data_IF_177858770641
#
_entry.id   IF_177858770641
#
_cell.length_a   1.000
_cell.length_b   1.000
_cell.length_c   1.000
_cell.angle_alpha   90.00
_cell.angle_beta   90.00
_cell.angle_gamma   90.00
#
_symmetry.space_group_name_H-M   'P 1'
#
loop_
_entity.id
_entity.type
_entity.pdbx_description
1 polymer ?
#
# COMPACT_ATOMS: atom_id res chain seq x y z
N UNK A 1 -11.54 -3.80 13.27
CA UNK A 1 -12.29 -3.56 13.89
C UNK A 1 -12.69 -1.75 13.99
N UNK A 2 -11.36 -0.95 13.42
CA UNK A 2 -11.71 0.33 12.41
C UNK A 2 -12.46 0.10 11.21
N UNK A 3 -11.87 -0.56 10.10
CA UNK A 3 -12.08 -1.18 9.22
C UNK A 3 -13.91 -1.66 9.27
N UNK A 4 -14.02 -2.18 10.22
CA UNK A 4 -15.32 -3.11 9.84
C UNK A 4 -16.23 -2.46 10.66
N UNK A 5 -16.06 -1.30 11.30
CA UNK A 5 -17.06 -0.61 12.10
C UNK A 5 -17.13 0.82 11.06
N UNK A 6 -16.07 1.15 10.15
CA UNK A 6 -16.66 2.23 9.15
C UNK A 6 -17.04 1.48 8.12
N UNK A 7 -17.26 0.45 7.70
CA UNK A 7 -17.38 -0.24 6.34
C UNK A 7 -16.31 -0.35 5.08
N UNK A 8 -15.50 0.52 5.44
CA UNK A 8 -14.29 1.08 3.91
C UNK A 8 -13.39 0.69 4.34
N UNK A 9 -12.15 0.63 3.68
CA UNK A 9 -10.76 -0.10 3.62
C UNK A 9 -9.90 0.92 4.21
N UNK A 10 -9.97 2.63 3.85
CA UNK A 10 -9.61 3.29 3.79
C UNK A 10 -8.75 4.20 4.77
N UNK A 11 -9.51 4.17 5.79
CA UNK A 11 -8.89 4.64 7.45
C UNK A 11 -8.19 3.53 7.95
N UNK A 12 -8.55 2.45 8.34
CA UNK A 12 -7.75 1.26 8.60
C UNK A 12 -6.71 0.79 7.73
N UNK A 13 -6.33 0.67 6.66
CA UNK A 13 -5.43 0.31 5.77
C UNK A 13 -4.13 2.05 6.33
N UNK A 14 -4.71 3.28 6.36
CA UNK A 14 -3.69 4.63 6.43
C UNK A 14 -3.28 3.93 7.74
N UNK A 15 -4.16 4.13 9.04
CA UNK A 15 -3.65 3.89 10.46
C UNK A 15 -2.94 2.76 10.61
N UNK A 16 -3.09 1.81 9.74
CA UNK A 16 -2.06 0.28 9.72
C UNK A 16 -0.37 1.10 9.09
N UNK A 17 -0.87 1.17 7.75
CA UNK A 17 0.55 2.09 7.13
C UNK A 17 1.21 3.02 7.76
N UNK A 18 1.01 3.93 8.93
CA UNK A 18 1.34 4.56 9.36
C UNK A 18 2.06 3.88 10.96
N UNK A 19 1.65 3.28 11.71
CA UNK A 19 2.15 2.37 12.38
C UNK A 19 3.50 1.39 11.80
N UNK A 20 2.89 0.83 11.01
CA UNK A 20 3.72 0.08 10.18
C UNK A 20 5.30 0.86 9.86
N UNK A 21 5.04 2.09 9.34
CA UNK A 21 6.49 2.63 8.58
C UNK A 21 7.25 3.28 10.12
N UNK A 22 6.35 4.34 11.61
CA UNK A 22 6.77 3.77 12.38
C UNK A 22 7.61 3.20 13.01
N UNK A 23 7.10 1.85 13.11
CA UNK A 23 7.81 0.83 13.48
C UNK A 23 8.71 0.17 12.96
N UNK A 24 9.05 0.26 11.60
CA UNK A 24 9.94 -0.28 10.76
C UNK A 24 11.17 1.12 10.71
N UNK A 25 10.95 2.08 10.88
CA UNK A 25 11.71 3.23 11.41
C UNK A 25 12.34 2.90 12.86
N UNK A 26 12.61 2.51 13.77
CA UNK A 26 12.82 1.98 14.54
C UNK A 26 14.18 0.97 14.48
N UNK A 27 13.99 0.37 13.43
CA UNK A 27 15.40 -0.58 13.30
C UNK A 27 15.90 -0.31 11.84
N UNK A 28 15.96 0.92 11.24
CA UNK A 28 16.27 0.91 9.59
C UNK A 28 16.77 2.56 9.88
N UNK A 29 17.65 3.14 9.28
CA UNK A 29 17.94 4.77 9.25
C UNK A 29 17.68 4.86 7.89
N UNK A 30 17.29 4.53 6.63
CA UNK A 30 16.44 4.09 5.61
C UNK A 30 15.38 3.70 4.97
N UNK A 31 13.83 4.04 5.20
CA UNK A 31 12.55 3.55 5.02
C UNK A 31 12.07 4.05 3.60
N UNK A 32 11.38 3.11 2.86
CA UNK A 32 11.04 3.24 1.92
C UNK A 32 9.43 2.61 1.37
N UNK A 33 8.81 2.90 0.83
CA UNK A 33 7.52 2.73 0.28
C UNK A 33 7.10 2.96 -1.14
N UNK A 34 6.10 2.34 -1.38
CA UNK A 34 5.83 2.32 -3.22
C UNK A 34 4.43 3.47 -2.99
N UNK A 35 4.09 4.14 -1.89
CA UNK A 35 3.18 5.02 -2.23
C UNK A 35 3.51 6.64 -2.99
N UNK A 36 2.21 6.97 -4.08
CA UNK A 36 2.56 7.32 -5.51
C UNK A 36 2.28 8.58 -5.30
N UNK A 37 2.02 10.07 -5.87
CA UNK A 37 1.58 11.58 -6.15
C UNK A 37 0.20 11.19 -5.85
N UNK A 38 -0.67 10.23 -6.78
CA UNK A 38 -1.91 10.30 -7.16
C UNK A 38 -2.99 9.36 -6.57
N UNK A 39 -2.10 8.61 -5.30
CA UNK A 39 -2.45 7.70 -4.53
C UNK A 39 -3.27 8.39 -3.60
N UNK A 40 -4.70 8.14 -3.13
CA UNK A 40 -5.46 8.43 -1.73
C UNK A 40 -5.24 8.17 -0.52
N UNK A 41 -4.99 7.21 -0.49
CA UNK A 41 -4.42 6.15 0.74
C UNK A 41 -4.02 4.97 0.54
N UNK A 42 -2.78 4.30 1.26
CA UNK A 42 -2.41 4.92 2.42
C UNK A 42 -0.82 6.00 1.81
N UNK A 43 -0.92 7.32 2.89
CA UNK A 43 0.03 8.07 2.55
C UNK A 43 0.56 8.92 3.55
N UNK A 44 1.64 9.43 4.05
CA UNK A 44 1.93 10.30 5.01
C UNK A 44 2.18 11.47 4.26
N UNK A 45 1.76 12.53 5.21
CA UNK A 45 1.73 13.70 4.44
C UNK A 45 3.01 14.46 4.95
N UNK A 46 3.39 15.86 4.39
CA UNK A 46 4.98 16.10 4.77
C UNK A 46 4.97 16.76 5.58
N UNK A 47 3.90 16.83 7.14
CA UNK A 47 4.61 16.88 8.22
C UNK A 47 4.56 16.12 8.83
N UNK A 48 4.08 15.02 8.90
CA UNK A 48 3.87 13.42 9.30
C UNK A 48 5.56 12.93 8.71
N UNK A 49 5.84 12.89 7.39
CA UNK A 49 7.25 12.53 7.10
C UNK A 49 8.32 13.21 7.49
N UNK A 50 8.21 14.67 7.81
CA UNK A 50 9.43 15.72 8.68
C UNK A 50 9.26 15.12 9.92
N UNK A 51 8.00 15.03 10.57
CA UNK A 51 8.23 14.84 12.35
C UNK A 51 8.41 12.90 12.25
N UNK A 52 8.14 12.45 11.43
CA UNK A 52 9.07 10.48 11.73
C UNK A 52 10.61 11.07 11.17
N UNK A 53 11.22 11.60 10.40
CA UNK A 53 12.35 11.98 10.35
C UNK A 53 13.58 12.61 11.18
N UNK A 54 12.87 13.29 11.64
CA UNK A 54 13.21 14.21 12.84
C UNK A 54 13.45 13.58 14.47
N UNK A 55 12.25 12.33 14.54
CA UNK A 55 11.74 11.98 15.85
C UNK A 55 12.49 10.76 15.95
N UNK A 56 13.06 10.06 14.68
CA UNK A 56 13.55 8.68 14.21
C UNK A 56 15.43 8.76 13.79
N UNK A 57 15.74 9.87 13.48
CA UNK A 57 16.58 10.02 13.11
C UNK A 57 16.89 9.38 11.77
N UNK A 58 16.10 8.92 10.88
CA UNK A 58 15.75 8.50 9.53
C UNK A 58 15.60 9.30 8.13
N UNK A 59 15.94 8.82 7.16
CA UNK A 59 15.81 8.97 6.42
C UNK A 59 13.84 8.16 5.44
N UNK A 60 13.37 9.01 4.84
CA UNK A 60 12.00 8.26 4.29
C UNK A 60 11.97 8.68 2.66
N UNK A 61 11.40 7.74 2.02
CA UNK A 61 11.71 7.79 0.77
C UNK A 61 10.01 7.41 0.20
N UNK A 62 9.45 8.17 -1.08
CA UNK A 62 8.65 7.45 -1.92
C UNK A 62 8.56 7.67 -3.09
N UNK A 63 7.33 7.39 -3.60
CA UNK A 63 7.00 8.15 -4.97
C UNK A 63 6.81 9.06 -5.95
N UNK A 64 6.07 9.89 -4.25
CA UNK A 64 5.21 11.09 -4.67
C UNK A 64 5.47 12.08 -5.84
N UNK A 65 6.55 12.16 -6.19
CA UNK A 65 6.89 12.93 -7.51
C UNK A 65 6.41 12.19 -8.74
N UNK A 66 5.72 11.17 -8.69
CA UNK A 66 5.39 10.22 -10.21
C UNK A 66 3.98 9.99 -9.76
N UNK A 67 3.65 10.91 -11.36
CA UNK A 67 1.95 10.85 -11.51
C UNK A 67 1.87 9.25 -12.31
N UNK A 68 0.25 9.07 -12.16
CA UNK A 68 -0.49 7.54 -13.12
C UNK A 68 0.65 7.59 -14.57
N UNK A 69 0.77 8.53 -15.16
CA UNK A 69 1.19 8.08 -16.66
C UNK A 69 2.48 8.15 -16.73
N UNK A 70 3.18 9.00 -15.57
CA UNK A 70 4.63 8.79 -15.41
C UNK A 70 5.42 7.12 -14.98
N UNK A 71 4.12 6.48 -13.87
CA UNK A 71 4.66 4.97 -13.71
C UNK A 71 4.13 4.35 -14.55
N UNK A 72 3.07 4.61 -15.44
CA UNK A 72 2.27 3.59 -16.29
C UNK A 72 3.31 3.56 -17.39
N UNK A 73 3.99 4.57 -17.73
CA UNK A 73 5.11 4.61 -18.98
C UNK A 73 6.59 3.68 -18.18
N UNK A 74 6.71 4.00 -17.12
CA UNK A 74 8.07 3.40 -17.45
C UNK A 74 7.91 1.66 -16.86
N UNK A 75 6.83 1.32 -15.98
CA UNK A 75 6.56 0.03 -16.14
C UNK A 75 6.04 -0.29 -17.46
N UNK A 76 5.57 0.06 -18.22
CA UNK A 76 5.21 -0.13 -19.29
C UNK A 76 6.74 -0.87 -20.24
N UNK A 77 7.69 0.06 -20.22
CA UNK A 77 8.85 0.06 -20.81
C UNK A 77 9.80 -1.13 -19.82
N UNK A 78 9.78 -0.67 -18.53
CA UNK A 78 10.95 -2.10 -18.30
C UNK A 78 10.44 -2.99 -17.48
N UNK A 79 8.80 -3.47 -18.11
CA UNK A 79 8.35 -4.69 -17.37
C UNK A 79 7.47 -5.74 -18.36
N UNK A 80 7.76 -7.02 -18.14
CA UNK A 80 6.37 -7.78 -18.85
C UNK A 80 4.86 -7.82 -17.70
N UNK A 81 4.11 -7.75 -18.16
CA UNK A 81 3.03 -7.68 -17.26
C UNK A 81 2.02 -8.11 -17.99
N UNK A 82 1.18 -9.08 -16.97
CA UNK A 82 0.11 -9.79 -17.10
C UNK A 82 -1.23 -8.86 -16.12
N UNK A 83 -2.23 -8.78 -17.16
CA UNK A 83 -3.81 -8.46 -15.85
C UNK A 83 -4.36 -9.53 -15.88
N UNK A 84 -4.73 -9.51 -14.62
CA UNK A 84 -5.75 -11.30 -13.74
C UNK A 84 -6.62 -10.32 -13.15
N UNK A 85 -7.87 -11.18 -12.70
CA UNK A 85 -8.05 -10.69 -11.42
C UNK A 85 -7.97 -11.52 -10.41
N UNK A 86 -8.29 -10.20 -9.38
CA UNK A 86 -7.33 -10.49 -8.18
C UNK A 86 -8.08 -11.37 -7.52
N UNK A 87 -6.81 -12.59 -7.28
CA UNK A 87 -6.71 -13.73 -6.34
C UNK A 87 -7.14 -13.13 -5.00
N UNK A 88 -7.64 -13.70 -3.83
CA UNK A 88 -7.72 -13.55 -2.51
C UNK A 88 -6.21 -14.02 -2.21
N UNK A 89 -5.21 -14.96 -2.71
CA UNK A 89 -4.59 -15.54 -2.12
C UNK A 89 -2.87 -14.69 -2.97
N UNK A 90 -3.29 -13.66 -4.11
CA UNK A 90 -1.91 -12.97 -4.39
C UNK A 90 -1.64 -11.87 -4.48
N UNK A 91 -3.05 -11.06 -3.59
CA UNK A 91 -2.37 -9.73 -2.64
C UNK A 91 -1.44 -9.26 -1.92
N UNK A 92 -0.37 -8.41 -2.18
CA UNK A 92 1.29 -8.73 -1.42
C UNK A 92 0.61 -7.79 -0.35
N UNK A 93 -0.29 -6.61 -0.40
CA UNK A 93 0.10 -5.79 0.92
C UNK A 93 -1.07 -6.20 1.81
N UNK A 94 -1.44 -5.28 2.99
CA UNK A 94 -2.04 -5.40 3.85
C UNK A 94 -3.20 -6.31 3.81
N UNK A 95 -4.08 -6.39 3.10
CA UNK A 95 -5.54 -6.46 2.40
C UNK A 95 -5.59 -7.87 2.38
N UNK A 96 -4.47 -9.20 1.88
CA UNK A 96 -5.16 -10.41 1.92
C UNK A 96 -4.99 -10.56 4.10
N UNK A 97 -4.41 -10.24 4.59
CA UNK A 97 -4.28 -10.57 6.05
C UNK A 97 -5.48 -10.05 6.41
N UNK A 98 -5.43 -8.66 5.95
CA UNK A 98 -6.94 -7.99 6.94
C UNK A 98 -7.92 -8.72 6.60
N UNK A 99 -8.44 -9.21 4.82
CA UNK A 99 -9.49 -9.78 4.92
C UNK A 99 -9.79 -11.10 5.76
N UNK A 100 -8.76 -11.64 5.93
CA UNK A 100 -8.57 -13.14 6.69
C UNK A 100 -8.89 -12.85 7.99
N UNK A 101 -8.42 -11.59 8.53
CA UNK A 101 -8.82 -11.09 10.04
C UNK A 101 -10.61 -11.02 10.34
N UNK A 102 -11.13 -10.29 8.91
CA UNK A 102 -12.31 -9.56 9.05
C UNK A 102 -13.73 -11.61 8.97
N UNK A 103 -13.13 -12.06 8.32
CA UNK A 103 -13.73 -13.17 7.87
C UNK A 103 -13.74 -14.25 9.37
N UNK A 104 -12.46 -13.97 9.69
CA UNK A 104 -12.65 -14.56 11.48
C UNK A 104 -13.34 -13.96 12.39
N UNK A 105 -13.30 -12.64 12.19
CA UNK A 105 -14.17 -12.05 13.36
C UNK A 105 -15.57 -11.89 13.07
N UNK A 106 -15.88 -12.86 11.95
CA UNK A 106 -17.65 -13.14 11.87
C UNK A 106 -18.07 -11.93 10.63
N UNK A 107 -17.11 -11.30 10.03
CA UNK A 107 -17.21 -10.04 9.22
C UNK A 107 -17.46 -10.61 7.86
N UNK A 108 -17.60 -10.04 6.87
CA UNK A 108 -17.42 -10.62 5.67
C UNK A 108 -16.35 -9.38 4.88
N UNK A 109 -15.65 -9.95 4.02
CA UNK A 109 -14.86 -9.29 3.79
C UNK A 109 -14.90 -9.12 2.25
N UNK A 110 -15.73 -9.39 1.60
CA UNK A 110 -15.78 -9.53 0.37
C UNK A 110 -17.03 -7.98 0.16
N UNK A 111 -17.57 -7.56 0.88
CA UNK A 111 -18.50 -6.28 1.10
C UNK A 111 -17.59 -5.21 0.78
N UNK A 112 -16.28 -5.33 2.13
CA UNK A 112 -15.79 -4.37 1.77
C UNK A 112 -14.43 -3.91 1.06
N UNK A 113 -13.99 -5.38 0.66
CA UNK A 113 -12.88 -5.34 -0.48
C UNK A 113 -13.40 -6.12 -2.00
N UNK A 114 -14.18 -5.53 -2.56
CA UNK A 114 -14.94 -5.60 -4.02
C UNK A 114 -13.64 -6.38 -4.68
N UNK A 115 -13.93 -7.10 -5.56
CA UNK A 115 -12.97 -7.87 -6.60
C UNK A 115 -12.33 -7.25 -7.54
N UNK A 116 -11.29 -6.75 -7.90
CA UNK A 116 -10.74 -5.97 -8.77
C UNK A 116 -9.87 -6.67 -9.86
N UNK A 117 -8.64 -5.89 -10.94
CA UNK A 117 -8.20 -6.33 -11.94
C UNK A 117 -6.92 -6.53 -11.30
N UNK A 118 -6.00 -7.12 -11.30
CA UNK A 118 -4.75 -6.51 -11.26
C UNK A 118 -3.29 -6.80 -12.28
N UNK A 119 -2.57 -6.19 -12.09
CA UNK A 119 -1.12 -6.61 -13.02
C UNK A 119 -0.18 -7.08 -12.43
N UNK A 120 0.59 -8.11 -12.98
CA UNK A 120 1.31 -8.79 -12.33
C UNK A 120 2.99 -8.46 -13.06
N UNK A 121 3.76 -8.29 -12.57
CA UNK A 121 5.06 -8.40 -12.96
C UNK A 121 5.80 -9.90 -13.33
N UNK A 122 5.49 -10.01 -14.61
CA UNK A 122 5.99 -11.33 -14.98
C UNK A 122 7.60 -11.60 -15.30
N UNK A 123 7.79 -10.53 -15.84
CA UNK A 123 9.35 -10.58 -16.29
C UNK A 123 9.58 -8.90 -16.55
N UNK A 124 11.09 -8.53 -16.99
CA UNK A 124 12.16 -7.79 -17.01
C UNK A 124 11.73 -7.44 -18.92
N UNK A 125 11.26 -6.45 -19.13
CA UNK A 125 11.98 -5.84 -20.71
C UNK A 125 13.59 -6.02 -20.85
N UNK A 126 14.10 -6.63 -21.42
CA UNK A 126 15.26 -6.02 -21.75
C UNK A 126 15.86 -5.32 -23.27
#
# INVERSE_FOLDING_TARGET
DMIMEDGFPNDGIKYLHEAVVEEVANHYDLVADGTRRDDKTPKLNRNQIRSLEDRKDIQYMNLDSFGYKTIKYLVGNLFELKHEKSNKDTSSDYEVEIRCLIDKKGGNSSEIFPEHYQTNVIGLKQ
#
